data_IF_722999220054
#
_entry.id   IF_722999220054
#
_cell.length_a   1.000
_cell.length_b   1.000
_cell.length_c   1.000
_cell.angle_alpha   90.00
_cell.angle_beta   90.00
_cell.angle_gamma   90.00
#
_symmetry.space_group_name_H-M   'P 1'
#
loop_
_entity.id
_entity.type
_entity.pdbx_description
1 polymer ?
#
# COMPACT_ATOMS: atom_id res chain seq x y z
N UNK A 1 -11.24 -18.28 34.49
CA UNK A 1 -10.73 -18.49 32.57
C UNK A 1 -10.26 -17.23 32.11
N UNK A 2 -8.56 -17.67 31.99
CA UNK A 2 -8.08 -16.53 31.44
C UNK A 2 -8.17 -16.86 29.62
N UNK A 3 -8.57 -15.92 28.99
CA UNK A 3 -8.49 -15.76 27.58
C UNK A 3 -7.48 -15.71 26.95
N UNK A 4 -7.04 -16.64 25.74
CA UNK A 4 -5.39 -16.59 24.88
C UNK A 4 -5.96 -14.54 24.64
N UNK A 5 -4.77 -13.78 24.71
CA UNK A 5 -4.72 -12.69 23.91
C UNK A 5 -4.01 -12.18 22.26
N UNK A 6 -4.86 -11.91 21.40
CA UNK A 6 -3.78 -11.68 20.49
C UNK A 6 -3.85 -10.21 19.96
N UNK A 7 -3.05 -9.80 18.79
CA UNK A 7 -2.59 -8.55 18.66
C UNK A 7 -2.66 -8.94 16.64
N UNK A 8 -3.81 -8.29 16.00
CA UNK A 8 -3.69 -8.21 15.00
C UNK A 8 -2.69 -7.48 14.33
N UNK A 9 -1.71 -7.66 13.34
CA UNK A 9 -1.08 -6.93 11.78
C UNK A 9 -1.90 -7.12 10.56
N UNK A 10 -1.93 -5.76 10.46
CA UNK A 10 -2.86 -5.35 8.89
C UNK A 10 -1.80 -4.74 8.17
N UNK A 11 -1.78 -5.17 6.93
CA UNK A 11 -0.78 -4.04 5.92
C UNK A 11 -1.55 -4.11 4.93
N UNK A 12 -0.59 -3.19 4.10
CA UNK A 12 -0.90 -3.29 2.72
C UNK A 12 0.64 -2.40 1.42
N UNK A 13 0.04 -2.67 0.97
CA UNK A 13 1.45 -1.77 -0.07
C UNK A 13 0.26 -0.46 -0.72
N UNK A 14 1.41 0.62 -1.05
CA UNK A 14 1.23 2.04 -1.82
C UNK A 14 0.88 1.64 -2.85
N UNK A 15 -0.16 2.30 -3.54
CA UNK A 15 -0.34 2.66 -4.95
C UNK A 15 -0.18 4.24 -5.30
N UNK A 16 1.11 4.77 -5.15
CA UNK A 16 1.41 5.77 -5.43
C UNK A 16 0.91 7.22 -6.62
N UNK A 17 0.48 5.92 -7.94
CA UNK A 17 0.32 6.63 -8.88
C UNK A 17 -1.21 6.69 -9.18
N UNK A 18 -2.20 6.05 -8.04
CA UNK A 18 -3.94 6.22 -7.38
C UNK A 18 -3.14 6.99 -6.41
N UNK A 19 -2.87 7.95 -6.11
CA UNK A 19 -2.89 8.49 -4.90
C UNK A 19 -3.07 8.11 -3.43
N UNK A 20 -2.32 6.54 -3.36
CA UNK A 20 -2.89 5.52 -2.36
C UNK A 20 -1.28 5.54 -1.65
N UNK A 21 -0.82 6.66 -0.81
CA UNK A 21 0.58 7.13 -0.11
C UNK A 21 0.71 7.12 1.07
N UNK A 22 -0.44 6.70 1.71
CA UNK A 22 -0.75 6.92 3.53
C UNK A 22 -1.82 6.01 3.87
N UNK A 23 -1.72 5.51 5.19
CA UNK A 23 -2.58 4.56 6.30
C UNK A 23 -3.27 5.15 7.38
N UNK A 24 -3.94 5.53 7.86
CA UNK A 24 -4.54 5.99 8.67
C UNK A 24 -3.94 4.76 10.02
N UNK A 25 -3.50 5.38 11.08
CA UNK A 25 -2.76 4.06 12.30
C UNK A 25 -4.18 3.97 12.78
N UNK A 26 -5.52 4.39 13.08
CA UNK A 26 -6.58 4.10 13.34
C UNK A 26 -7.20 2.66 12.66
N UNK A 27 -7.34 1.48 13.13
CA UNK A 27 -7.63 0.30 12.20
C UNK A 27 -9.22 0.26 11.30
N UNK A 28 -10.14 0.58 12.30
CA UNK A 28 -11.77 1.05 11.92
C UNK A 28 -11.47 2.36 10.84
N UNK A 29 -10.54 3.18 10.82
CA UNK A 29 -10.50 4.55 9.58
C UNK A 29 -10.08 3.45 8.71
N UNK A 30 -8.31 2.88 8.76
CA UNK A 30 -7.94 1.83 7.71
C UNK A 30 -8.65 1.12 6.84
N UNK A 31 -9.78 0.01 7.65
CA UNK A 31 -10.69 -0.68 6.55
C UNK A 31 -11.21 0.25 5.73
N UNK A 32 -11.59 1.15 5.79
CA UNK A 32 -12.17 2.36 4.79
C UNK A 32 -11.42 2.45 3.82
N UNK A 33 -10.04 2.89 4.09
CA UNK A 33 -9.11 3.27 2.99
C UNK A 33 -8.62 1.87 2.23
N UNK A 34 -8.73 0.77 2.69
CA UNK A 34 -8.12 -0.19 2.00
C UNK A 34 -8.56 -1.53 1.98
N UNK A 35 -9.29 -2.06 0.94
CA UNK A 35 -9.74 -3.74 1.21
C UNK A 35 -9.28 -4.85 1.50
N UNK A 36 -7.86 -4.36 1.06
CA UNK A 36 -6.96 -5.41 1.86
C UNK A 36 -7.20 -5.63 3.56
N UNK A 37 -6.56 -4.17 3.94
CA UNK A 37 -6.74 -4.22 5.31
C UNK A 37 -8.00 -4.57 5.94
N UNK A 38 -9.27 -4.46 5.03
CA UNK A 38 -10.33 -4.52 5.90
C UNK A 38 -10.57 -6.31 5.73
N UNK A 39 -10.16 -7.31 4.48
CA UNK A 39 -10.23 -8.39 4.58
C UNK A 39 -9.35 -8.62 5.55
N UNK A 40 -8.35 -8.23 5.93
CA UNK A 40 -7.22 -8.70 6.95
C UNK A 40 -7.76 -8.74 8.39
N UNK A 41 -8.71 -7.59 8.61
CA UNK A 41 -9.11 -7.66 9.91
C UNK A 41 -10.57 -8.81 9.68
N UNK A 42 -11.12 -8.81 9.37
CA UNK A 42 -12.28 -9.99 8.70
C UNK A 42 -11.61 -11.36 9.42
N UNK A 43 -11.04 -11.33 8.71
CA UNK A 43 -10.04 -12.81 8.74
C UNK A 43 -9.65 -13.28 10.40
N UNK A 44 -9.07 -11.86 10.72
CA UNK A 44 -7.96 -12.40 11.77
C UNK A 44 -9.12 -12.18 13.00
N UNK A 45 -10.03 -10.95 13.24
CA UNK A 45 -11.31 -11.02 14.16
C UNK A 45 -12.18 -12.08 14.15
N UNK A 46 -12.33 -13.05 13.46
CA UNK A 46 -13.36 -13.77 12.92
C UNK A 46 -12.59 -15.15 13.55
N UNK A 47 -11.15 -15.40 13.23
CA UNK A 47 -10.30 -16.10 13.99
C UNK A 47 -10.33 -16.61 15.44
N UNK A 48 -9.70 -15.23 16.19
CA UNK A 48 -9.94 -14.80 17.16
C UNK A 48 -11.38 -15.19 18.34
N UNK A 49 -12.51 -14.90 17.61
CA UNK A 49 -13.78 -15.20 18.17
C UNK A 49 -14.17 -17.06 17.78
N UNK A 50 -13.51 -17.25 17.27
CA UNK A 50 -13.87 -18.92 16.62
C UNK A 50 -12.95 -19.69 17.74
N UNK A 51 -11.43 -19.27 18.41
CA UNK A 51 -10.81 -19.32 19.03
C UNK A 51 -11.23 -19.28 20.64
N UNK A 52 -12.06 -18.21 20.82
CA UNK A 52 -12.69 -17.63 22.49
C UNK A 52 -12.15 -16.76 22.82
N UNK A 53 -10.75 -15.85 21.92
CA UNK A 53 -9.92 -15.34 22.37
C UNK A 53 -10.37 -13.76 22.36
N UNK A 54 -9.13 -12.84 22.69
CA UNK A 54 -9.49 -11.19 23.28
C UNK A 54 -8.66 -10.82 21.85
N UNK A 55 -8.81 -9.89 21.36
CA UNK A 55 -8.20 -8.25 20.25
C UNK A 55 -7.67 -7.55 21.58
N UNK A 56 -6.18 -7.87 22.25
CA UNK A 56 -5.37 -6.84 23.02
C UNK A 56 -5.24 -5.37 22.30
N UNK A 57 -4.78 -5.44 21.01
CA UNK A 57 -4.58 -4.07 19.71
C UNK A 57 -4.48 -4.61 18.32
N UNK A 58 -4.58 -3.26 17.58
CA UNK A 58 -4.76 -3.94 16.36
C UNK A 58 -3.95 -2.78 15.51
N UNK A 59 -3.27 -3.33 14.67
CA UNK A 59 -2.12 -2.12 14.01
C UNK A 59 -2.22 -2.43 12.53
N UNK A 60 -2.56 -1.11 11.85
CA UNK A 60 -2.26 -0.94 10.81
C UNK A 60 -1.04 -0.56 9.86
N UNK A 61 -0.51 -1.08 8.81
CA UNK A 61 0.84 -0.51 8.48
C UNK A 61 0.85 -0.06 6.87
N UNK A 62 1.56 0.43 6.12
CA UNK A 62 1.83 0.38 5.03
C UNK A 62 2.95 0.23 4.55
N UNK A 63 3.18 -0.63 3.89
CA UNK A 63 4.82 -1.76 3.43
C UNK A 63 5.10 -0.86 2.28
N UNK A 64 5.77 0.76 2.47
CA UNK A 64 6.38 1.85 1.74
C UNK A 64 7.22 0.84 0.62
N UNK A 65 7.70 -0.06 0.59
CA UNK A 65 8.90 -0.72 -0.23
C UNK A 65 8.90 -2.21 -0.95
N UNK A 66 8.78 -2.32 -2.00
CA UNK A 66 8.40 -3.13 -2.55
C UNK A 66 10.02 -4.38 -2.16
N UNK A 67 10.79 -4.35 -1.63
CA UNK A 67 12.00 -4.16 -2.17
C UNK A 67 12.84 -3.64 -0.70
N UNK A 68 12.91 -3.48 0.03
CA UNK A 68 13.89 -2.83 1.07
C UNK A 68 12.88 -1.96 2.06
N UNK A 69 12.37 -2.80 3.50
CA UNK A 69 11.75 -1.86 4.15
C UNK A 69 12.03 -0.81 4.50
N UNK A 70 11.00 0.81 4.91
CA UNK A 70 11.81 1.26 5.43
C UNK A 70 11.97 1.07 7.05
N UNK A 71 12.79 0.76 7.66
CA UNK A 71 13.61 0.99 8.85
C UNK A 71 12.22 1.04 10.26
N UNK A 72 11.74 2.23 9.68
CA UNK A 72 10.43 2.72 10.16
C UNK A 72 9.25 1.65 10.74
N UNK A 73 9.18 0.96 9.74
CA UNK A 73 7.76 -0.25 9.89
C UNK A 73 8.10 -1.53 11.08
N UNK A 74 9.93 -1.84 10.55
CA UNK A 74 10.14 -2.41 11.17
C UNK A 74 10.46 -1.99 13.36
N UNK A 75 10.23 -1.04 12.99
CA UNK A 75 10.30 0.29 14.88
C UNK A 75 9.01 -0.11 15.14
N UNK A 76 8.01 0.50 14.10
CA UNK A 76 6.80 0.35 15.09
C UNK A 76 6.32 -0.79 15.11
N UNK A 77 6.45 -1.69 14.49
CA UNK A 77 6.34 -3.47 14.99
C UNK A 77 6.91 -3.77 16.59
N UNK A 78 8.35 -3.69 16.27
CA UNK A 78 9.10 -3.64 18.01
C UNK A 78 8.96 -2.67 18.51
N UNK A 79 8.20 -1.91 18.67
CA UNK A 79 7.20 -0.84 19.80
C UNK A 79 6.01 -1.84 20.01
N UNK A 80 5.38 -2.10 19.16
CA UNK A 80 3.95 -3.13 19.11
C UNK A 80 4.55 -4.44 19.81
N UNK A 81 5.24 -4.80 20.01
CA UNK A 81 6.21 -5.64 20.76
C UNK A 81 6.22 -5.79 21.81
N UNK A 82 6.72 -4.76 22.25
CA UNK A 82 7.31 -3.97 23.77
C UNK A 82 6.42 -3.94 24.66
N UNK A 83 5.30 -3.06 23.94
CA UNK A 83 4.10 -3.17 25.07
C UNK A 83 3.13 -3.98 24.89
N UNK A 84 3.46 -5.31 24.01
CA UNK A 84 2.20 -6.40 24.29
C UNK A 84 2.46 -7.09 25.32
N UNK A 85 1.62 -7.68 26.02
CA UNK A 85 1.32 -8.77 27.08
C UNK A 85 2.24 -9.83 27.03
N UNK A 86 2.66 -10.42 27.67
CA UNK A 86 4.25 -11.37 27.48
C UNK A 86 3.34 -12.83 26.41
N UNK A 87 2.53 -12.86 26.58
CA UNK A 87 1.53 -14.35 26.11
C UNK A 87 0.81 -14.42 25.03
N UNK A 88 0.83 -12.78 24.70
CA UNK A 88 0.18 -12.40 23.69
C UNK A 88 0.30 -13.03 21.94
N UNK A 89 -0.51 -13.25 21.31
CA UNK A 89 0.31 -14.15 19.85
C UNK A 89 0.04 -13.12 19.07
N UNK A 90 0.94 -12.75 17.91
CA UNK A 90 0.28 -11.80 16.89
C UNK A 90 0.29 -12.11 15.71
N UNK A 91 -1.20 -11.73 15.22
CA UNK A 91 -1.83 -12.69 13.83
C UNK A 91 -1.61 -11.60 12.90
N UNK A 92 -1.29 -12.20 11.73
CA UNK A 92 -0.96 -11.61 10.64
C UNK A 92 -1.41 -12.96 9.22
N UNK A 93 -2.37 -12.15 8.15
CA UNK A 93 -2.40 -12.79 7.08
C UNK A 93 -1.14 -13.36 6.09
N UNK A 94 -0.94 -14.38 5.86
CA UNK A 94 -0.25 -15.05 4.92
C UNK A 94 -0.43 -15.41 3.59
N UNK A 95 -0.21 -14.22 2.95
CA UNK A 95 -0.28 -13.69 1.23
C UNK A 95 0.48 -14.72 0.70
N UNK A 96 1.89 -14.69 1.16
CA UNK A 96 3.11 -15.30 0.25
C UNK A 96 2.78 -16.94 0.35
N UNK A 97 1.55 -17.98 1.09
CA UNK A 97 1.42 -19.42 1.34
C UNK A 97 0.73 -19.83 -0.45
N UNK A 98 0.41 -18.67 -0.99
CA UNK A 98 -0.43 -18.88 -2.25
C UNK A 98 0.55 -18.32 -3.47
N UNK A 99 0.24 -19.10 -3.98
CA UNK A 99 0.82 -18.54 -6.05
C UNK A 99 2.24 -17.17 -6.13
N UNK A 100 3.08 -17.47 -5.73
CA UNK A 100 4.20 -16.53 -6.47
C UNK A 100 3.99 -15.12 -5.44
N UNK A 101 3.19 -14.76 -4.50
CA UNK A 101 3.33 -13.90 -3.43
C UNK A 101 4.60 -13.16 -2.79
N UNK A 102 4.93 -12.12 -3.42
CA UNK A 102 6.39 -12.13 -2.19
C UNK A 102 6.14 -12.03 -0.86
N UNK A 103 7.28 -13.06 0.30
CA UNK A 103 7.47 -12.85 1.27
C UNK A 103 7.42 -11.53 1.62
N UNK A 104 6.66 -11.44 3.52
CA UNK A 104 7.01 -9.96 4.03
C UNK A 104 8.02 -10.19 4.49
N UNK A 105 8.64 -10.37 4.85
CA UNK A 105 10.29 -10.85 5.40
C UNK A 105 10.75 -10.16 7.02
N UNK A 106 10.02 -8.34 6.52
CA UNK A 106 9.76 -7.43 7.90
C UNK A 106 8.40 -7.80 9.16
N UNK A 107 7.52 -7.82 8.54
CA UNK A 107 6.74 -8.74 9.18
C UNK A 107 7.03 -9.63 9.87
N UNK A 108 7.69 -10.75 9.67
CA UNK A 108 8.82 -12.11 10.13
C UNK A 108 10.01 -11.50 10.57
N UNK A 109 10.50 -10.65 10.58
CA UNK A 109 11.94 -10.11 11.30
C UNK A 109 11.38 -9.33 12.79
N UNK A 110 10.30 -8.30 12.38
CA UNK A 110 9.69 -7.04 13.19
C UNK A 110 9.17 -8.18 14.38
N UNK A 111 8.49 -9.06 14.35
CA UNK A 111 7.78 -9.88 15.58
C UNK A 111 8.15 -11.12 15.86
N UNK A 112 8.00 -11.42 17.48
CA UNK A 112 8.53 -12.76 17.64
C UNK A 112 8.30 -14.00 16.58
N UNK A 113 8.82 -14.75 16.34
CA UNK A 113 8.85 -15.51 15.27
C UNK A 113 8.23 -17.02 16.24
N UNK A 114 8.43 -17.14 17.76
CA UNK A 114 7.42 -17.96 18.97
C UNK A 114 6.43 -17.69 19.11
N UNK A 115 5.90 -16.45 18.69
CA UNK A 115 4.23 -15.91 19.03
C UNK A 115 3.49 -15.38 18.01
N UNK A 116 4.38 -15.47 16.61
CA UNK A 116 3.63 -15.20 15.33
C UNK A 116 2.67 -16.18 14.99
N UNK A 117 1.32 -16.32 14.42
CA UNK A 117 0.73 -16.87 13.61
C UNK A 117 0.10 -16.54 12.57
N UNK A 118 0.53 -17.33 11.13
CA UNK A 118 0.35 -16.41 10.18
C UNK A 118 -1.21 -17.07 9.55
N UNK A 119 -2.09 -16.56 9.26
CA UNK A 119 -3.35 -17.20 8.75
C UNK A 119 -3.26 -17.43 7.31
N UNK A 120 -4.04 -18.51 6.87
CA UNK A 120 -4.38 -18.41 5.59
C UNK A 120 -5.07 -17.48 4.82
N UNK A 121 -4.81 -16.83 3.47
CA UNK A 121 -5.42 -15.83 2.86
C UNK A 121 -6.80 -16.85 1.85
N UNK A 122 -7.76 -17.28 3.00
CA UNK A 122 -8.72 -18.21 2.28
C UNK A 122 -9.70 -17.03 2.04
N UNK A 123 -10.64 -17.42 0.81
CA UNK A 123 -11.94 -16.42 0.48
C UNK A 123 -12.80 -16.20 1.57
N UNK A 124 -13.43 -15.00 1.84
CA UNK A 124 -13.97 -14.82 2.98
C UNK A 124 -15.42 -14.00 2.12
N UNK A 125 -16.59 -14.04 2.83
CA UNK A 125 -18.11 -12.80 2.93
C UNK A 125 -17.07 -11.63 3.10
N UNK A 126 -17.36 -10.77 3.31
CA UNK A 126 -16.68 -9.46 3.27
C UNK A 126 -17.63 -8.32 3.02
N UNK A 127 -18.56 -7.87 3.91
CA UNK A 127 -19.98 -7.25 3.49
C UNK A 127 -20.47 -7.93 2.65
N UNK A 128 -21.07 -9.20 3.05
CA UNK A 128 -22.17 -9.72 2.33
C UNK A 128 -21.58 -9.92 0.53
N UNK A 129 -20.73 -9.83 -0.09
CA UNK A 129 -19.62 -10.09 -1.16
C UNK A 129 -18.73 -11.02 -1.04
N UNK A 130 -18.38 -11.87 -1.75
CA UNK A 130 -17.29 -12.52 -1.74
C UNK A 130 -15.60 -12.47 -2.10
N UNK A 131 -14.77 -12.01 -1.11
CA UNK A 131 -13.96 -11.35 -1.45
C UNK A 131 -12.73 -12.73 -1.41
N UNK A 132 -12.30 -13.33 -2.58
CA UNK A 132 -11.18 -13.79 -2.76
C UNK A 132 -10.05 -12.85 -3.42
N UNK A 133 -8.80 -13.37 -2.25
CA UNK A 133 -7.66 -12.27 -2.23
C UNK A 133 -6.98 -12.87 -3.80
N UNK A 134 -6.59 -13.60 -4.09
CA UNK A 134 -6.28 -14.36 -5.45
C UNK A 134 -6.98 -13.74 -7.11
N UNK A 135 -8.41 -13.24 -6.91
CA UNK A 135 -8.70 -12.69 -7.49
C UNK A 135 -8.22 -11.30 -7.89
N UNK A 136 -8.37 -10.87 -6.30
CA UNK A 136 -8.11 -9.14 -6.16
C UNK A 136 -6.80 -9.34 -6.37
N UNK A 137 -5.83 -9.90 -6.02
CA UNK A 137 -4.37 -9.70 -6.45
C UNK A 137 -4.17 -9.80 -7.87
N UNK A 138 -4.99 -10.42 -8.72
CA UNK A 138 -5.13 -10.71 -10.13
C UNK A 138 -4.95 -9.81 -10.50
N UNK A 139 -6.35 -9.22 -10.53
CA UNK A 139 -6.77 -7.76 -11.15
C UNK A 139 -5.62 -6.67 -10.48
N UNK A 140 -5.42 -6.57 -9.83
CA UNK A 140 -4.69 -5.42 -9.06
C UNK A 140 -3.35 -5.42 -10.30
N UNK A 141 -2.58 -6.55 -10.31
CA UNK A 141 -1.65 -7.12 -11.12
C UNK A 141 -1.97 -6.59 -12.60
N UNK A 142 -3.20 -7.08 -13.25
CA UNK A 142 -3.40 -6.65 -14.41
C UNK A 142 -3.41 -5.12 -14.54
N UNK A 143 -4.09 -4.20 -13.38
CA UNK A 143 -4.30 -2.59 -13.59
C UNK A 143 -2.76 -1.89 -12.96
N UNK A 144 -2.01 -2.54 -12.85
CA UNK A 144 -0.48 -2.14 -12.71
C UNK A 144 0.33 -2.91 -13.67
N UNK A 145 0.35 -3.66 -14.20
CA UNK A 145 0.40 -3.74 -15.84
C UNK A 145 0.00 -2.34 -16.60
N UNK A 146 -1.15 -2.41 -16.95
CA UNK A 146 -2.01 -1.36 -17.67
C UNK A 146 -1.57 0.01 -17.73
N UNK A 147 -1.01 0.32 -16.04
CA UNK A 147 -0.62 1.54 -15.68
C UNK A 147 1.22 1.59 -16.38
N UNK A 148 1.95 0.58 -16.27
CA UNK A 148 3.07 0.96 -16.61
C UNK A 148 3.34 0.77 -18.36
N UNK A 149 2.34 0.07 -19.17
CA UNK A 149 2.28 0.06 -20.39
C UNK A 149 1.35 1.42 -21.00
N UNK A 150 1.18 2.14 -20.18
CA UNK A 150 0.53 3.30 -20.78
C UNK A 150 1.29 4.48 -20.26
N UNK A 151 3.08 4.38 -19.91
CA UNK A 151 3.78 5.36 -20.07
C UNK A 151 4.30 6.08 -21.07
N UNK A 152 3.91 5.72 -22.38
CA UNK A 152 3.97 6.41 -23.25
C UNK A 152 3.01 7.26 -23.70
N UNK A 153 2.28 6.77 -23.78
CA UNK A 153 0.90 7.57 -23.83
C UNK A 153 0.37 8.63 -22.76
N UNK A 154 1.03 8.77 -21.66
CA UNK A 154 0.97 9.96 -20.74
C UNK A 154 2.31 10.41 -20.89
N UNK A 155 3.12 10.56 -21.38
CA UNK A 155 3.81 11.18 -21.88
C UNK A 155 4.12 11.79 -23.08
N UNK A 156 3.28 11.36 -23.93
CA UNK A 156 2.56 12.08 -25.49
C UNK A 156 1.46 13.32 -24.47
N UNK A 157 0.62 12.95 -24.01
CA UNK A 157 -0.21 14.17 -23.13
C UNK A 157 0.09 14.98 -22.53
N UNK A 158 1.61 14.81 -21.93
CA UNK A 158 2.32 16.12 -21.46
C UNK A 158 2.81 16.97 -22.37
N UNK A 159 3.51 16.25 -23.32
CA UNK A 159 4.50 17.17 -24.16
C UNK A 159 3.32 18.00 -25.16
N UNK A 160 2.01 17.18 -25.15
CA UNK A 160 0.91 17.98 -26.44
C UNK A 160 0.58 19.63 -25.39
N UNK A 161 0.24 19.00 -23.83
CA UNK A 161 -0.17 19.94 -22.83
C UNK A 161 0.49 21.45 -22.84
N UNK A 162 2.15 21.13 -22.95
CA UNK A 162 2.87 21.99 -22.93
C UNK A 162 3.49 22.50 -24.61
N UNK A 163 3.45 21.90 -25.54
CA UNK A 163 3.39 22.51 -26.60
C UNK A 163 3.16 23.86 -27.34
N UNK A 164 1.72 24.33 -27.12
CA UNK A 164 1.56 25.80 -27.08
C UNK A 164 2.04 26.87 -25.84
N UNK A 165 2.58 25.97 -25.46
CA UNK A 165 3.54 27.23 -23.87
C UNK A 165 4.74 26.91 -23.67
N UNK A 166 5.24 26.52 -24.91
CA UNK A 166 7.16 26.38 -25.16
C UNK A 166 8.33 27.55 -24.64
N UNK A 167 7.74 28.93 -24.63
CA UNK A 167 8.35 30.08 -24.35
C UNK A 167 8.50 30.02 -22.57
N UNK A 168 7.20 29.94 -21.69
CA UNK A 168 7.07 29.76 -20.49
C UNK A 168 8.38 29.29 -19.73
N UNK A 169 8.92 29.65 -18.50
CA UNK A 169 9.61 29.03 -17.44
C UNK A 169 8.89 27.60 -16.83
N UNK A 170 9.64 26.83 -16.76
CA UNK A 170 9.57 25.15 -16.26
C UNK A 170 8.92 25.43 -15.00
N UNK A 171 8.59 26.31 -13.80
CA UNK A 171 7.97 26.46 -12.43
C UNK A 171 6.31 27.10 -13.07
N UNK A 172 6.24 27.42 -14.32
CA UNK A 172 5.14 27.68 -14.66
C UNK A 172 4.14 26.86 -15.58
N UNK A 173 4.65 26.72 -15.92
CA UNK A 173 4.70 24.97 -16.85
C UNK A 173 4.17 24.03 -15.73
N UNK A 174 4.91 23.62 -14.51
CA UNK A 174 4.63 22.99 -13.44
C UNK A 174 3.46 23.33 -12.91
N UNK A 175 3.35 24.43 -12.49
CA UNK A 175 2.12 25.36 -12.14
C UNK A 175 0.57 25.05 -13.20
N UNK A 176 1.10 24.67 -14.54
CA UNK A 176 -0.18 24.83 -15.01
C UNK A 176 -0.54 23.52 -15.29
N UNK A 177 0.00 22.53 -15.17
CA UNK A 177 0.24 21.04 -15.57
C UNK A 177 -0.70 20.55 -14.04
N UNK A 178 -0.33 21.28 -12.75
CA UNK A 178 -0.81 20.75 -11.49
C UNK A 178 -2.45 20.94 -11.63
N UNK A 179 -2.43 22.17 -11.73
CA UNK A 179 -3.58 22.88 -12.03
C UNK A 179 -4.99 22.88 -12.78
N UNK A 180 -4.36 21.56 -13.99
CA UNK A 180 -5.17 20.20 -14.68
C UNK A 180 -5.44 19.27 -14.57
N UNK A 181 -4.43 19.10 -12.90
CA UNK A 181 -4.82 17.56 -12.46
C UNK A 181 -3.64 16.64 -13.38
N UNK A 182 -2.99 17.22 -14.32
CA UNK A 182 -1.36 16.29 -15.05
C UNK A 182 -0.50 15.93 -14.55
N UNK A 183 -0.71 15.20 -13.26
CA UNK A 183 0.54 14.58 -12.35
C UNK A 183 1.61 13.88 -13.17
N UNK A 184 2.63 13.62 -12.41
CA UNK A 184 3.63 12.73 -13.24
C UNK A 184 2.98 11.90 -13.16
N UNK A 185 3.61 10.20 -14.35
CA UNK A 185 3.21 9.20 -14.28
C UNK A 185 2.91 8.05 -13.14
N UNK A 186 4.22 8.74 -12.51
CA UNK A 186 4.14 8.35 -10.38
C UNK A 186 3.07 9.08 -9.68
N UNK A 187 2.04 9.63 -10.26
CA UNK A 187 1.33 10.53 -9.24
C UNK A 187 1.94 11.50 -8.87
N UNK A 188 2.94 12.17 -8.50
CA UNK A 188 3.40 13.54 -8.08
C UNK A 188 3.27 14.70 -8.80
N UNK A 189 2.85 15.31 -8.08
CA UNK A 189 3.68 16.62 -8.98
C UNK A 189 4.26 17.42 -9.09
N UNK A 190 4.13 18.11 -10.24
CA UNK A 190 4.87 18.95 -11.22
C UNK A 190 6.33 19.69 -10.61
N UNK A 191 7.04 19.66 -10.68
CA UNK A 191 7.96 20.92 -9.95
C UNK A 191 8.99 21.25 -10.95
N UNK A 192 9.62 22.45 -11.01
CA UNK A 192 10.19 22.61 -12.30
C UNK A 192 11.38 21.88 -12.41
N UNK A 193 12.40 21.05 -11.23
CA UNK A 193 13.06 20.20 -11.44
C UNK A 193 13.04 18.86 -12.48
N UNK A 194 11.74 18.20 -11.40
CA UNK A 194 11.14 17.03 -12.06
C UNK A 194 11.23 17.23 -13.74
N UNK A 195 10.15 18.24 -13.94
CA UNK A 195 9.49 18.75 -15.24
C UNK A 195 11.37 18.97 -16.39
N UNK A 196 11.86 19.49 -15.74
CA UNK A 196 13.01 20.04 -16.47
C UNK A 196 13.71 18.42 -16.79
N UNK A 197 13.69 17.65 -15.81
CA UNK A 197 14.30 16.17 -16.29
C UNK A 197 13.74 15.28 -17.15
N UNK A 198 12.12 15.55 -17.10
CA UNK A 198 11.29 14.79 -17.95
C UNK A 198 11.41 14.96 -19.68
N UNK A 199 11.60 16.29 -19.74
CA UNK A 199 11.95 17.35 -20.84
C UNK A 199 13.31 16.84 -21.39
N UNK A 200 14.25 16.94 -20.83
CA UNK A 200 15.58 16.95 -20.92
C UNK A 200 16.05 17.71 -21.41
N UNK A 201 17.88 18.37 -21.59
CA UNK A 201 18.35 19.40 -21.90
C UNK A 201 17.77 20.82 -23.34
N UNK A 202 17.12 19.22 -23.94
CA UNK A 202 17.15 20.18 -25.71
C UNK A 202 15.87 20.20 -25.74
N UNK A 203 14.94 20.34 -25.14
CA UNK A 203 13.42 20.41 -25.05
C UNK A 203 13.26 22.02 -25.48
N UNK A 204 13.19 22.27 -26.65
CA UNK A 204 12.96 23.53 -27.51
C UNK A 204 11.32 23.06 -27.71
N UNK A 205 10.18 23.47 -27.83
CA UNK A 205 8.94 23.12 -28.13
C UNK A 205 8.84 23.19 -29.36
N UNK A 206 9.05 22.31 -29.87
CA UNK A 206 8.90 22.46 -31.29
C UNK A 206 8.02 23.25 -32.63
N UNK A 207 8.29 24.18 -33.58
CA UNK A 207 8.18 25.13 -34.08
C UNK A 207 6.88 23.86 -34.94
#
# INVERSE_FOLDING_TARGET
>A
MWKQRFIGIYWTRPVPWAGFTEISPDVDVAITQSRTIHYQCDVIRRYVKEVGGELESEVSLLELAPDRATPESALSLRKVVTTASPEALFLSVEFSATRGWRPHPFIRDGLPSHRTLGLPPDPILMDGKLFDPADHFAKWRATEKGHVDSKSAHRDTVLDALRPQSSRSYQQLATDLNAKNLKTHGGKDWTADNLRKFLGANWRGTS
#
